data_IF_743843236213
#
_entry.id   IF_743843236213
#
_cell.length_a   1.000
_cell.length_b   1.000
_cell.length_c   1.000
_cell.angle_alpha   90.00
_cell.angle_beta   90.00
_cell.angle_gamma   90.00
#
_symmetry.space_group_name_H-M   'P 1'
#
loop_
_entity.id
_entity.type
_entity.pdbx_description
1 polymer ?
#
# COMPACT_ATOMS: atom_id res chain seq x y z
N UNK A 1 -16.57 -9.89 -0.21
CA UNK A 1 -16.42 -8.74 -0.90
C UNK A 1 -15.37 -8.18 -0.15
N UNK A 2 -16.26 -7.59 0.74
CA UNK A 2 -15.44 -6.50 1.63
C UNK A 2 -14.06 -6.41 2.03
N UNK A 3 -13.64 -7.83 2.60
CA UNK A 3 -12.57 -8.40 2.86
C UNK A 3 -11.33 -8.59 1.87
N UNK A 4 -11.69 -8.86 0.56
CA UNK A 4 -10.90 -8.83 -0.85
C UNK A 4 -10.15 -7.25 -0.68
N UNK A 5 -11.42 -6.49 -0.83
CA UNK A 5 -11.31 -5.08 -0.64
C UNK A 5 -10.28 -4.10 -0.09
N UNK A 6 -10.70 -4.73 1.15
CA UNK A 6 -9.73 -3.56 1.88
C UNK A 6 -7.83 -4.89 2.33
N UNK A 7 -8.46 -6.20 2.49
CA UNK A 7 -6.97 -6.88 2.21
C UNK A 7 -6.30 -6.14 0.94
N UNK A 8 -6.77 -5.76 0.07
CA UNK A 8 -6.36 -5.09 -1.49
C UNK A 8 -5.51 -4.12 -1.12
N UNK A 9 -6.54 -2.98 -0.28
CA UNK A 9 -6.10 -1.64 0.24
C UNK A 9 -4.53 -1.89 0.80
N UNK A 10 -4.72 -2.84 1.71
CA UNK A 10 -3.08 -3.10 2.45
C UNK A 10 -2.56 -3.44 1.71
N UNK A 11 -2.52 -4.53 1.26
CA UNK A 11 -1.75 -4.97 0.27
C UNK A 11 -1.19 -4.11 -0.51
N UNK A 12 -1.74 -3.37 -1.19
CA UNK A 12 -1.39 -2.39 -2.20
C UNK A 12 -1.23 -0.84 -1.12
N UNK A 13 -1.46 -0.57 -0.65
CA UNK A 13 -0.48 0.18 0.24
C UNK A 13 0.87 0.09 1.14
N UNK A 14 1.03 -1.39 1.51
CA UNK A 14 2.57 -1.78 2.18
C UNK A 14 3.06 -2.23 0.46
N UNK A 15 2.53 -2.19 -0.53
CA UNK A 15 4.09 -2.27 -1.45
C UNK A 15 3.94 -1.18 -1.60
N UNK A 16 3.11 -0.01 -1.39
CA UNK A 16 3.82 1.40 -1.95
C UNK A 16 5.09 1.82 -0.50
N UNK A 17 4.26 1.96 1.03
CA UNK A 17 4.84 2.39 1.50
C UNK A 17 6.38 1.57 2.09
N UNK A 18 6.21 -0.04 1.95
CA UNK A 18 7.47 -0.80 2.43
C UNK A 18 8.02 -1.29 1.20
N UNK A 19 7.47 -1.43 0.28
CA UNK A 19 8.24 -2.26 -0.75
C UNK A 19 9.37 -0.99 -1.80
N UNK A 20 10.67 -1.09 -1.98
CA UNK A 20 11.34 -0.22 -2.08
C UNK A 20 12.65 -1.04 -2.73
N UNK A 21 12.28 -2.68 -2.97
CA UNK A 21 12.80 -3.66 -3.32
C UNK A 21 11.76 -3.89 -4.46
N UNK A 22 12.77 -4.34 -5.49
CA UNK A 22 12.35 -4.86 -6.76
C UNK A 22 11.59 -6.34 -6.60
N UNK A 23 10.76 -6.90 -5.97
CA UNK A 23 10.58 -8.22 -6.03
C UNK A 23 8.93 -8.34 -5.44
N UNK A 24 8.01 -7.59 -6.10
CA UNK A 24 6.70 -7.84 -7.15
C UNK A 24 6.88 -7.26 -8.17
N UNK A 25 7.39 -8.08 -9.42
CA UNK A 25 7.11 -7.96 -10.64
C UNK A 25 5.45 -8.43 -10.77
N UNK A 26 4.54 -6.96 -10.50
CA UNK A 26 3.53 -7.08 -11.23
C UNK A 26 3.96 -6.88 -12.68
N UNK A 27 4.29 -8.26 -13.41
CA UNK A 27 4.73 -7.43 -14.73
C UNK A 27 3.22 -7.75 -15.30
N UNK A 28 2.81 -6.41 -15.13
CA UNK A 28 1.80 -5.78 -16.17
C UNK A 28 2.30 -6.31 -17.66
N UNK A 29 1.69 -6.64 -18.72
CA UNK A 29 2.26 -7.05 -19.78
C UNK A 29 2.27 -5.67 -20.50
N UNK A 30 3.81 -4.82 -20.47
CA UNK A 30 4.31 -3.59 -20.58
C UNK A 30 4.45 -3.47 -22.11
N UNK A 31 4.60 -4.63 -22.87
CA UNK A 31 5.01 -4.82 -24.39
C UNK A 31 4.36 -4.30 -25.32
N UNK A 32 2.75 -3.49 -24.76
CA UNK A 32 2.06 -2.29 -25.57
C UNK A 32 2.09 -0.99 -25.45
N UNK A 33 2.97 -0.85 -24.97
CA UNK A 33 3.26 0.89 -24.50
C UNK A 33 4.63 0.73 -24.38
N UNK A 34 5.03 1.49 -25.78
CA UNK A 34 6.33 2.20 -26.62
C UNK A 34 7.64 2.12 -25.41
N UNK A 35 8.62 1.69 -26.22
CA UNK A 35 10.09 1.91 -25.31
C UNK A 35 10.42 2.89 -25.07
N UNK A 36 10.37 2.99 -23.19
CA UNK A 36 11.21 4.32 -22.92
C UNK A 36 10.91 4.39 -21.05
N UNK A 37 12.18 3.11 -20.95
CA UNK A 37 12.28 4.08 -19.16
C UNK A 37 11.15 3.05 -17.82
N UNK A 38 11.65 1.94 -17.32
CA UNK A 38 11.13 1.77 -16.48
C UNK A 38 11.07 2.57 -14.87
N UNK A 39 10.05 3.19 -14.46
CA UNK A 39 9.96 4.16 -13.63
C UNK A 39 10.09 3.11 -12.38
N UNK A 40 11.06 3.34 -11.41
CA UNK A 40 11.62 2.66 -9.81
C UNK A 40 10.67 3.31 -9.14
N UNK A 41 9.62 2.00 -8.93
CA UNK A 41 9.27 2.35 -7.54
C UNK A 41 9.97 2.55 -5.77
N UNK A 42 10.66 3.29 -5.74
CA UNK A 42 12.25 3.55 -4.49
C UNK A 42 10.81 3.58 -3.25
N UNK A 43 11.22 3.10 -2.14
CA UNK A 43 10.16 2.66 -1.17
C UNK A 43 10.17 4.38 -0.58
N UNK A 44 9.69 4.48 -0.25
CA UNK A 44 8.69 5.73 0.56
C UNK A 44 9.24 6.02 2.14
N UNK A 45 10.51 5.27 2.51
CA UNK A 45 11.15 5.63 3.15
C UNK A 45 11.45 6.87 3.85
N UNK A 46 10.50 7.82 4.71
CA UNK A 46 9.99 8.58 5.22
C UNK A 46 9.44 8.90 6.43
N UNK A 47 9.92 9.33 7.51
CA UNK A 47 9.69 8.56 8.47
C UNK A 47 8.31 9.48 9.40
N UNK A 48 8.16 10.82 8.15
CA UNK A 48 7.00 11.10 8.43
C UNK A 48 5.35 10.66 8.25
N UNK A 49 5.47 10.00 6.95
CA UNK A 49 4.14 8.47 7.34
C UNK A 49 4.16 7.18 7.96
N UNK A 50 5.22 7.24 8.68
CA UNK A 50 5.37 6.35 9.63
C UNK A 50 4.35 7.08 10.87
N UNK A 51 4.62 8.42 11.34
CA UNK A 51 3.87 9.08 12.28
C UNK A 51 2.35 9.04 12.09
N UNK A 52 2.10 9.33 10.90
CA UNK A 52 0.50 9.48 10.32
C UNK A 52 0.12 8.39 10.49
N UNK A 53 0.69 7.26 10.19
CA UNK A 53 -0.17 6.13 10.35
C UNK A 53 0.04 5.64 11.78
N UNK A 54 0.73 6.14 12.84
CA UNK A 54 0.87 5.82 14.38
C UNK A 54 0.04 6.87 15.00
N UNK A 55 -0.05 8.01 14.18
CA UNK A 55 -1.46 8.50 14.90
C UNK A 55 -3.04 8.36 14.84
N UNK A 56 -2.90 7.54 13.77
CA UNK A 56 -4.25 7.04 13.22
C UNK A 56 -4.46 5.56 13.94
N UNK A 57 -3.67 5.24 13.40
CA UNK A 57 -3.54 3.46 14.07
C UNK A 57 -3.31 3.26 15.48
N UNK A 58 -3.00 4.52 16.53
CA UNK A 58 -2.54 3.97 17.63
C UNK A 58 -1.37 2.90 17.83
N UNK A 59 -0.46 3.27 18.83
CA UNK A 59 0.60 2.17 19.10
C UNK A 59 0.67 0.64 18.33
N UNK A 60 -0.36 0.21 19.32
CA UNK A 60 -0.84 -1.17 19.46
C UNK A 60 -1.02 -1.44 17.67
N UNK A 61 -1.83 -0.74 17.31
CA UNK A 61 -2.50 -0.69 16.17
C UNK A 61 -1.95 -0.98 14.73
N UNK A 62 -0.77 0.15 14.98
CA UNK A 62 0.86 0.35 13.87
C UNK A 62 1.52 -0.79 14.44
N UNK A 63 2.03 -1.26 15.50
CA UNK A 63 2.49 -2.34 15.66
C UNK A 63 2.21 -3.56 15.16
N UNK A 64 0.56 -4.10 14.86
CA UNK A 64 -0.19 -4.74 14.12
C UNK A 64 0.06 -4.83 12.90
N UNK A 65 -0.03 -3.08 12.27
CA UNK A 65 0.11 -3.14 11.13
C UNK A 65 1.15 -4.02 10.64
N UNK A 66 2.77 -3.50 11.14
CA UNK A 66 3.96 -3.97 10.69
C UNK A 66 4.27 -5.31 11.15
N UNK A 67 3.65 -6.22 11.86
CA UNK A 67 3.67 -7.24 11.96
C UNK A 67 3.12 -8.32 11.17
N UNK A 68 2.06 -7.35 10.76
CA UNK A 68 0.90 -8.06 9.24
C UNK A 68 1.75 -7.43 8.00
N UNK A 69 2.20 -6.64 7.98
CA UNK A 69 3.18 -6.36 6.46
C UNK A 69 4.50 -7.35 6.44
N UNK A 70 5.06 -7.43 7.68
CA UNK A 70 6.09 -8.48 7.83
C UNK A 70 5.86 -10.03 7.07
N UNK A 71 4.88 -10.43 7.64
CA UNK A 71 4.41 -11.27 7.47
C UNK A 71 3.44 -11.75 6.25
N UNK A 72 3.43 -10.83 4.99
CA UNK A 72 3.17 -10.69 3.75
C UNK A 72 3.78 -10.73 3.22
N UNK A 73 4.69 -9.75 3.25
CA UNK A 73 5.80 -9.55 2.47
C UNK A 73 7.15 -11.29 2.57
N UNK A 74 7.21 -11.58 3.24
CA UNK A 74 7.49 -13.30 3.60
C UNK A 74 6.65 -14.26 2.93
N UNK A 75 5.89 -14.32 3.24
CA UNK A 75 5.07 -14.84 2.37
C UNK A 75 3.89 -14.99 1.25
N UNK A 76 3.87 -13.63 0.79
CA UNK A 76 4.31 -13.40 -0.58
C UNK A 76 2.15 -14.03 -0.78
N UNK A 77 1.45 -14.55 0.26
CA UNK A 77 -0.06 -14.69 -0.39
C UNK A 77 -0.76 -14.24 0.91
N UNK A 78 -1.85 -13.26 0.30
CA UNK A 78 -2.63 -12.61 1.22
C UNK A 78 -4.37 -13.55 1.76
N UNK A 79 -4.08 -15.01 2.23
CA UNK A 79 -5.06 -15.62 2.51
C UNK A 79 -4.85 -15.34 3.96
N UNK A 80 -6.41 -15.76 4.77
CA UNK A 80 -6.51 -15.09 5.76
C UNK A 80 -5.88 -16.23 6.97
N UNK A 81 -6.18 -17.29 6.72
CA UNK A 81 -5.92 -18.65 7.17
C UNK A 81 -4.22 -18.54 7.51
N UNK A 82 -3.72 -19.11 6.61
CA UNK A 82 -1.90 -18.55 6.01
C UNK A 82 -2.19 -17.01 6.84
N UNK A 83 -2.23 -15.78 6.79
CA UNK A 83 -2.24 -14.89 7.86
C UNK A 83 -2.04 -14.89 9.30
N UNK A 84 -2.70 -15.40 9.66
CA UNK A 84 -3.62 -15.98 11.26
C UNK A 84 -2.72 -17.15 11.27
N UNK A 85 -2.02 -17.97 11.02
CA UNK A 85 -0.86 -18.97 10.73
C UNK A 85 0.63 -18.51 11.19
N UNK A 86 0.98 -17.49 10.09
CA UNK A 86 2.41 -17.13 10.16
C UNK A 86 2.61 -15.37 10.79
N UNK A 87 1.13 -14.87 11.72
CA UNK A 87 1.48 -14.19 12.56
C UNK A 87 2.12 -14.07 14.08
N UNK A 88 3.35 -13.54 13.96
CA UNK A 88 4.14 -13.78 15.18
C UNK A 88 3.39 -13.40 16.61
N UNK A 89 2.41 -14.02 16.79
CA UNK A 89 1.78 -13.34 17.81
C UNK A 89 1.76 -15.10 18.88
N UNK A 90 1.96 -15.12 20.33
CA UNK A 90 1.78 -16.38 21.11
C UNK A 90 0.07 -16.64 21.49
N UNK A 91 -0.65 -16.50 20.68
CA UNK A 91 -2.04 -16.80 21.48
C UNK A 91 -2.78 -17.59 20.02
N UNK A 92 -3.75 -17.98 20.84
CA UNK A 92 -4.15 -19.37 19.75
C UNK A 92 -4.82 -18.65 18.32
N UNK A 93 -4.59 -19.63 17.31
CA UNK A 93 -4.91 -20.10 16.19
C UNK A 93 -6.41 -18.81 15.77
N UNK A 94 -7.49 -19.25 16.26
CA UNK A 94 -8.93 -18.78 16.41
C UNK A 94 -8.46 -17.49 16.30
N UNK A 95 -8.06 -16.42 18.14
CA UNK A 95 -7.85 -15.51 18.13
C UNK A 95 -7.03 -14.74 17.54
N UNK A 96 -5.96 -15.15 16.75
CA UNK A 96 -5.21 -14.50 15.79
C UNK A 96 -6.12 -14.41 14.74
N UNK A 97 -6.94 -15.36 14.29
CA UNK A 97 -8.00 -15.12 13.19
C UNK A 97 -8.42 -14.04 13.15
N UNK A 98 -9.86 -14.04 14.25
CA UNK A 98 -10.75 -13.36 15.14
C UNK A 98 -9.93 -11.57 15.34
N UNK A 99 -8.84 -11.38 15.67
CA UNK A 99 -8.29 -10.03 15.65
C UNK A 99 -7.50 -9.28 14.46
N UNK A 100 -6.97 -10.50 13.27
CA UNK A 100 -7.44 -9.90 12.07
C UNK A 100 -8.23 -9.87 11.17
N UNK A 101 -9.65 -10.13 11.42
CA UNK A 101 -10.95 -9.76 10.98
C UNK A 101 -11.24 -8.55 11.91
N UNK A 102 -10.86 -8.24 12.31
CA UNK A 102 -11.03 -6.75 13.07
C UNK A 102 -10.39 -5.95 13.31
N UNK A 103 -9.22 -6.18 12.85
CA UNK A 103 -8.64 -4.93 12.52
C UNK A 103 -8.93 -4.81 11.34
N UNK A 104 -8.95 -5.80 10.26
CA UNK A 104 -9.08 -5.59 8.94
C UNK A 104 -10.41 -4.79 8.75
N UNK A 105 -11.51 -4.79 9.67
CA UNK A 105 -12.63 -4.08 9.62
C UNK A 105 -12.63 -2.96 9.82
N UNK A 106 -11.79 -2.61 10.45
CA UNK A 106 -11.52 -1.04 10.97
C UNK A 106 -11.58 0.33 9.84
N UNK A 107 -12.85 1.37 10.02
CA UNK A 107 -13.22 2.39 9.22
C UNK A 107 -11.68 2.54 8.79
N UNK A 108 -11.02 3.28 9.63
CA UNK A 108 -9.93 3.64 9.39
C UNK A 108 -8.77 3.10 8.29
N UNK A 109 -8.91 1.79 7.92
CA UNK A 109 -8.03 1.34 6.96
C UNK A 109 -9.33 1.22 5.86
N UNK A 110 -9.21 2.74 4.87
CA UNK A 110 -9.49 2.96 3.66
C UNK A 110 -8.59 3.71 2.93
N UNK A 111 -8.88 3.99 1.87
CA UNK A 111 -8.20 4.60 0.84
C UNK A 111 -7.54 6.30 1.39
N UNK A 112 -8.89 6.63 1.73
CA UNK A 112 -9.09 7.93 1.57
C UNK A 112 -8.84 8.63 3.19
N UNK A 113 -9.27 7.75 4.09
CA UNK A 113 -8.47 7.92 5.00
C UNK A 113 -7.41 7.83 5.87
N UNK A 114 -6.16 6.72 4.97
CA UNK A 114 -4.63 6.82 5.72
C UNK A 114 -4.50 7.17 4.21
N UNK A 115 -4.57 6.62 3.07
CA UNK A 115 -3.78 6.75 1.87
C UNK A 115 -3.46 8.76 1.40
N UNK A 116 -4.99 8.74 1.48
CA UNK A 116 -4.88 10.30 1.15
C UNK A 116 -4.20 11.64 2.57
N UNK A 117 -3.97 11.04 3.77
CA UNK A 117 -3.59 11.52 4.73
C UNK A 117 -2.14 11.39 4.86
N UNK A 118 -1.56 10.25 4.16
CA UNK A 118 -0.25 9.95 3.92
C UNK A 118 0.15 10.69 2.37
N UNK A 119 -0.29 10.72 1.50
CA UNK A 119 -0.38 11.74 0.51
C UNK A 119 0.06 13.22 0.70
N UNK A 120 -0.66 13.67 1.53
CA UNK A 120 -0.81 15.19 1.83
C UNK A 120 0.18 15.27 2.72
N UNK A 121 0.48 14.79 3.67
CA UNK A 121 2.01 14.99 4.04
C UNK A 121 3.23 14.59 3.57
N UNK A 122 3.04 14.23 2.23
CA UNK A 122 4.40 14.25 1.72
C UNK A 122 4.81 15.26 0.32
N UNK A 123 3.29 15.69 -0.11
CA UNK A 123 3.06 16.65 -0.87
C UNK A 123 3.45 17.82 -0.14
N UNK A 124 3.50 18.11 0.96
CA UNK A 124 4.48 19.43 2.05
C UNK A 124 5.41 19.16 1.92
N UNK A 125 6.59 17.50 1.43
CA UNK A 125 8.05 18.03 1.84
C UNK A 125 8.32 18.81 0.36
N UNK A 126 8.30 20.25 0.62
CA UNK A 126 9.97 20.91 -0.26
C UNK A 126 10.82 20.20 -0.82
N UNK A 127 11.13 19.51 0.03
CA UNK A 127 12.25 18.52 -0.66
C UNK A 127 12.46 17.61 -1.83
N UNK A 128 11.39 17.54 -1.60
CA UNK A 128 10.51 16.36 -2.45
C UNK A 128 10.16 16.98 -3.71
N UNK A 129 9.06 17.58 -3.74
CA UNK A 129 8.51 19.01 -4.86
C UNK A 129 8.17 19.91 -5.17
N UNK A 130 9.32 20.22 -6.01
CA UNK A 130 9.44 21.67 -6.27
C UNK A 130 8.79 22.13 -6.93
N UNK A 131 8.02 23.67 -6.02
CA UNK A 131 6.91 24.24 -6.79
C UNK A 131 7.19 25.06 -8.34
N UNK A 132 8.09 24.37 -9.01
CA UNK A 132 8.32 24.86 -10.43
C UNK A 132 8.87 23.41 -10.94
N UNK A 133 8.70 22.47 -10.68
CA UNK A 133 8.65 21.30 -11.60
C UNK A 133 7.47 20.50 -12.33
N UNK A 134 7.58 20.28 -13.05
CA UNK A 134 6.70 19.48 -14.27
C UNK A 134 6.16 17.96 -13.57
N UNK A 135 4.81 18.25 -13.26
CA UNK A 135 4.42 17.08 -12.69
C UNK A 135 3.07 16.42 -13.63
N UNK A 136 3.23 14.93 -13.66
CA UNK A 136 2.52 14.53 -14.64
C UNK A 136 1.41 13.55 -13.57
N UNK A 137 0.21 13.40 -14.22
CA UNK A 137 -0.89 12.45 -13.88
C UNK A 137 -0.91 11.45 -14.49
N UNK A 138 -1.00 10.18 -14.57
CA UNK A 138 -1.26 9.31 -15.27
C UNK A 138 -2.82 8.61 -15.00
N UNK A 139 -3.80 8.37 -15.87
CA UNK A 139 -4.85 7.89 -15.57
C UNK A 139 -5.03 6.91 -15.99
N UNK A 140 -5.46 5.62 -15.65
CA UNK A 140 -5.55 4.53 -16.64
C UNK A 140 -6.71 3.36 -16.02
N UNK A 141 -7.40 2.46 -16.81
CA UNK A 141 -8.23 1.62 -16.30
C UNK A 141 -7.61 0.16 -16.16
N UNK A 142 -7.70 -0.81 -15.14
CA UNK A 142 -7.66 -1.82 -15.05
C UNK A 142 -8.25 -2.72 -14.60
N UNK A 143 -8.17 -4.17 -14.59
CA UNK A 143 -9.79 -5.11 -14.08
C UNK A 143 -9.12 -5.93 -13.06
N UNK A 144 -9.51 -5.93 -11.92
CA UNK A 144 -8.98 -6.92 -11.15
C UNK A 144 -10.02 -7.56 -11.02
N UNK A 145 -10.19 -9.50 -12.06
CA UNK A 145 -11.09 -9.84 -12.34
C UNK A 145 -12.53 -9.42 -12.57
N UNK A 146 -13.74 -9.60 -12.06
CA UNK A 146 -14.97 -8.91 -12.07
C UNK A 146 -15.18 -7.05 -11.84
N UNK A 147 -14.25 -6.65 -11.62
CA UNK A 147 -14.34 -5.27 -10.68
C UNK A 147 -13.20 -4.14 -11.61
N UNK A 148 -13.40 -3.33 -12.26
CA UNK A 148 -12.89 -2.63 -13.18
C UNK A 148 -12.58 -1.18 -11.56
N UNK A 149 -11.09 -1.34 -12.00
CA UNK A 149 -10.23 -0.45 -11.13
C UNK A 149 -10.07 0.88 -12.02
N UNK A 150 -9.95 2.16 -11.41
CA UNK A 150 -9.44 3.12 -11.71
C UNK A 150 -7.68 3.31 -11.35
N UNK A 151 -6.87 3.00 -11.91
CA UNK A 151 -5.21 3.21 -11.63
C UNK A 151 -5.13 4.91 -11.71
N UNK A 152 -5.02 5.94 -10.75
CA UNK A 152 -4.25 7.38 -11.20
C UNK A 152 -3.24 7.20 -9.74
N UNK A 153 -2.19 7.94 -10.98
CA UNK A 153 -0.70 7.83 -10.54
C UNK A 153 -0.14 9.30 -10.87
N UNK A 154 0.53 9.92 -9.75
CA UNK A 154 1.44 10.63 -9.80
C UNK A 154 2.56 10.81 -10.79
N UNK A 155 3.45 10.92 -11.62
CA UNK A 155 4.36 11.25 -12.18
C UNK A 155 5.50 12.69 -11.93
N UNK A 156 6.59 12.08 -11.04
CA UNK A 156 7.47 13.35 -10.66
C UNK A 156 8.44 12.85 -10.75
N UNK A 157 9.69 13.36 -12.10
CA UNK A 157 10.97 13.61 -11.69
C UNK A 157 11.26 12.08 -11.97
N UNK A 158 10.69 11.36 -12.98
CA UNK A 158 10.98 10.14 -13.53
C UNK A 158 10.50 8.67 -12.27
N UNK A 159 9.70 8.89 -11.30
CA UNK A 159 9.13 8.73 -10.30
C UNK A 159 7.83 8.34 -10.24
N UNK A 160 6.78 7.56 -10.33
CA UNK A 160 5.55 6.98 -10.47
C UNK A 160 4.97 7.05 -8.72
N UNK A 161 4.16 7.40 -8.65
CA UNK A 161 3.60 7.39 -6.88
C UNK A 161 2.00 7.30 -7.59
N UNK A 162 1.40 6.45 -6.96
CA UNK A 162 0.31 5.97 -7.23
C UNK A 162 -1.05 7.14 -6.02
N UNK A 163 -1.71 7.77 -6.35
CA UNK A 163 -2.44 8.39 -5.94
C UNK A 163 -4.20 7.56 -5.72
N UNK A 164 -4.76 7.04 -6.24
CA UNK A 164 -5.85 5.94 -6.00
C UNK A 164 -6.01 5.12 -7.17
N UNK A 165 -6.39 3.96 -5.96
CA UNK A 165 -6.90 2.29 -7.23
C UNK A 165 -8.03 1.40 -6.20
#
# INVERSE_FOLDING_TARGET
MLFKQKLFLIVSFLIVVFCGFGLLNLTYDASVLAPQQYYQIRSLHTLQYQKVLENELGRAGYLLLLMIVGTLQILKQAKLEILAEALPIPILFESRRKKLKRFFKLEILNIEKIWFLCLKEMLKQQQRFTTKGLAYIAIDRTSWGAINILMVSLIYNKKAMPIYW
#
